data_IF_605235527260
#
_entry.id   IF_605235527260
#
_cell.length_a   1.000
_cell.length_b   1.000
_cell.length_c   1.000
_cell.angle_alpha   90.00
_cell.angle_beta   90.00
_cell.angle_gamma   90.00
#
_symmetry.space_group_name_H-M   'P 1'
#
loop_
_entity.id
_entity.type
_entity.pdbx_description
1 polymer ?
#
# COMPACT_ATOMS: atom_id res chain seq x y z
N UNK A 1 -28.99 79.76 20.02
CA UNK A 1 -28.86 78.55 19.17
C UNK A 1 -27.45 78.11 20.08
N UNK A 2 -27.88 77.84 21.41
CA UNK A 2 -27.35 76.43 21.71
C UNK A 2 -26.09 76.11 21.64
N UNK A 3 -24.82 76.95 21.58
CA UNK A 3 -23.62 76.51 21.65
C UNK A 3 -23.36 75.64 22.84
N UNK A 4 -23.26 75.83 24.15
CA UNK A 4 -23.02 74.98 25.13
C UNK A 4 -23.77 73.88 25.06
N UNK A 5 -24.94 73.46 24.44
CA UNK A 5 -25.86 72.25 24.66
C UNK A 5 -25.28 71.19 23.79
N UNK A 6 -24.70 72.02 22.43
CA UNK A 6 -23.79 71.08 21.18
C UNK A 6 -22.32 70.21 21.47
N UNK A 7 -21.78 70.98 22.77
CA UNK A 7 -20.21 70.60 23.07
C UNK A 7 -20.92 69.71 24.55
N UNK A 8 -21.55 69.76 25.23
CA UNK A 8 -22.26 69.18 26.52
C UNK A 8 -22.43 67.68 25.13
N UNK A 9 -23.54 67.60 24.58
CA UNK A 9 -24.06 66.45 23.78
C UNK A 9 -22.77 65.85 23.15
N UNK A 10 -22.01 66.96 22.32
CA UNK A 10 -20.83 65.56 21.96
C UNK A 10 -19.78 64.89 23.00
N UNK A 11 -19.89 65.56 24.04
CA UNK A 11 -18.96 65.46 25.43
C UNK A 11 -19.62 63.61 25.61
N UNK A 12 -20.90 63.77 25.71
CA UNK A 12 -21.94 62.72 26.64
C UNK A 12 -21.69 61.48 25.32
N UNK A 13 -21.72 61.70 24.12
CA UNK A 13 -21.58 60.66 22.95
C UNK A 13 -20.70 60.17 23.09
N UNK A 14 -19.04 61.14 23.02
CA UNK A 14 -17.84 60.45 23.37
C UNK A 14 -18.10 59.39 24.70
N UNK A 15 -18.20 59.47 25.64
CA UNK A 15 -18.54 58.30 26.89
C UNK A 15 -19.70 57.74 26.25
N UNK A 16 -20.45 57.77 25.97
CA UNK A 16 -21.25 56.70 25.29
C UNK A 16 -20.72 55.70 24.33
N UNK A 17 -19.66 56.49 23.10
CA UNK A 17 -18.80 55.40 22.84
C UNK A 17 -17.63 54.99 22.99
N UNK A 18 -17.27 54.96 24.13
CA UNK A 18 -16.15 54.36 24.94
C UNK A 18 -16.81 52.56 25.28
N UNK A 19 -16.60 51.78 23.73
CA UNK A 19 -16.91 50.54 23.93
C UNK A 19 -16.18 49.35 25.40
N UNK A 20 -17.17 48.73 25.63
CA UNK A 20 -16.23 47.84 27.14
C UNK A 20 -15.30 47.18 25.87
N UNK A 21 -13.77 47.03 26.40
CA UNK A 21 -13.33 45.83 26.01
C UNK A 21 -13.21 44.88 26.91
N UNK A 22 -14.25 44.57 26.96
CA UNK A 22 -13.91 42.87 27.45
C UNK A 22 -12.24 42.37 27.00
N UNK A 23 -11.89 42.17 28.97
CA UNK A 23 -10.41 41.33 28.28
C UNK A 23 -10.08 39.97 28.78
N UNK A 24 -11.19 39.47 27.82
CA UNK A 24 -11.36 38.39 27.28
C UNK A 24 -10.61 37.30 28.20
N UNK A 25 -11.01 37.05 29.19
CA UNK A 25 -10.51 36.78 30.59
C UNK A 25 -11.38 35.29 30.74
N UNK A 26 -12.07 34.92 30.13
CA UNK A 26 -12.87 33.77 30.14
C UNK A 26 -12.30 32.98 28.92
N UNK A 27 -11.99 33.85 27.73
CA UNK A 27 -11.40 32.68 26.52
C UNK A 27 -9.87 32.70 26.79
N UNK A 28 -9.02 33.15 27.91
CA UNK A 28 -7.94 33.05 27.72
C UNK A 28 -7.73 31.58 29.54
N UNK A 29 -8.68 31.99 30.40
CA UNK A 29 -8.65 30.82 30.89
C UNK A 29 -9.25 28.95 30.59
N UNK A 30 -9.97 29.26 29.34
CA UNK A 30 -10.34 27.92 28.77
C UNK A 30 -9.29 27.66 27.50
N UNK A 31 -8.21 28.63 27.05
CA UNK A 31 -7.20 28.19 26.42
C UNK A 31 -6.33 27.04 27.48
N UNK A 32 -6.01 28.43 28.68
CA UNK A 32 -4.96 27.63 29.85
C UNK A 32 -5.41 26.59 30.22
N UNK A 33 -7.09 25.82 30.19
CA UNK A 33 -7.42 24.86 30.44
C UNK A 33 -6.99 23.45 29.30
N UNK A 34 -7.38 24.32 28.36
CA UNK A 34 -6.99 23.00 27.22
C UNK A 34 -5.71 23.07 26.83
N UNK A 35 -4.28 24.08 27.17
CA UNK A 35 -3.10 23.72 26.75
C UNK A 35 -2.90 22.86 27.97
N UNK A 36 -3.31 22.96 29.36
CA UNK A 36 -2.39 22.48 30.17
C UNK A 36 -3.09 20.74 30.26
N UNK A 37 -4.25 20.18 29.60
CA UNK A 37 -4.63 18.91 29.54
C UNK A 37 -4.12 18.71 27.75
N UNK A 38 -3.80 19.58 26.65
CA UNK A 38 -2.78 19.06 25.99
C UNK A 38 -1.46 19.07 26.02
N UNK A 39 -0.86 19.81 27.50
CA UNK A 39 0.44 19.29 27.72
C UNK A 39 0.39 17.93 28.62
N UNK A 40 -0.79 17.79 29.45
CA UNK A 40 -1.31 16.24 30.11
C UNK A 40 -1.14 15.42 28.97
N UNK A 41 -1.57 15.22 28.02
CA UNK A 41 -1.64 13.81 26.84
C UNK A 41 -0.37 14.17 26.19
N UNK A 42 0.55 14.91 26.23
CA UNK A 42 1.97 14.93 25.45
C UNK A 42 2.64 13.80 25.74
N UNK A 43 2.94 12.43 25.06
CA UNK A 43 3.06 12.51 23.55
C UNK A 43 2.37 12.06 22.82
N UNK A 44 1.51 10.85 23.47
CA UNK A 44 0.58 10.37 22.75
C UNK A 44 -0.48 10.68 21.62
N UNK A 45 -1.06 11.56 21.49
CA UNK A 45 -1.80 12.16 20.29
C UNK A 45 -0.99 12.12 19.16
N UNK A 46 0.18 12.50 19.22
CA UNK A 46 1.26 12.72 18.08
C UNK A 46 1.74 11.12 17.79
N UNK A 47 2.32 10.46 18.68
CA UNK A 47 2.82 9.35 18.27
C UNK A 47 1.86 8.40 18.16
N UNK A 48 0.61 8.39 18.68
CA UNK A 48 -0.24 7.37 17.99
C UNK A 48 -1.05 7.67 16.32
N UNK A 49 -1.05 9.22 15.99
CA UNK A 49 -1.03 9.41 14.80
C UNK A 49 -0.21 8.91 14.13
N UNK A 50 1.59 9.59 14.20
CA UNK A 50 2.31 8.75 13.27
C UNK A 50 2.83 7.58 13.05
N UNK A 51 2.41 6.61 14.33
CA UNK A 51 2.55 4.75 14.30
C UNK A 51 1.51 4.89 13.42
N UNK A 52 0.13 5.24 13.09
CA UNK A 52 -1.01 5.21 12.49
C UNK A 52 -0.72 5.07 10.71
N UNK A 53 -0.23 6.28 10.54
CA UNK A 53 0.74 7.17 9.54
C UNK A 53 1.13 6.06 8.61
N UNK A 54 2.64 5.41 9.44
CA UNK A 54 3.20 4.52 9.57
C UNK A 54 2.95 3.58 9.12
N UNK A 55 2.04 2.50 9.40
CA UNK A 55 1.42 1.09 9.39
C UNK A 55 0.62 1.41 8.49
N UNK A 56 -0.34 2.41 7.83
CA UNK A 56 -0.80 2.83 6.75
C UNK A 56 -0.29 2.96 5.55
N UNK A 57 0.83 3.52 5.62
CA UNK A 57 1.86 3.11 4.28
C UNK A 57 2.05 1.81 4.06
N UNK A 58 3.16 0.88 5.44
CA UNK A 58 3.73 -0.04 4.96
C UNK A 58 2.03 -1.42 4.87
N UNK A 59 0.57 -0.77 5.15
CA UNK A 59 -0.30 -1.63 4.38
C UNK A 59 -0.86 -1.43 3.12
N UNK A 60 -0.43 -0.43 2.39
CA UNK A 60 -0.44 -0.22 1.77
C UNK A 60 0.25 -1.12 0.81
N UNK A 61 1.63 -1.04 0.78
CA UNK A 61 2.77 -1.19 0.05
C UNK A 61 2.77 -2.57 0.44
N UNK A 62 2.39 -3.73 1.76
CA UNK A 62 2.06 -4.99 1.67
C UNK A 62 0.86 -5.22 0.57
N UNK A 63 -0.17 -4.91 0.72
CA UNK A 63 -1.37 -4.62 -0.51
C UNK A 63 -0.70 -4.55 -1.58
N UNK A 64 -0.05 -3.78 -2.43
CA UNK A 64 0.57 -3.94 -3.63
C UNK A 64 1.34 -4.65 -3.95
N UNK A 65 2.06 -5.18 -3.04
CA UNK A 65 3.30 -6.37 -3.03
C UNK A 65 2.74 -7.71 -3.53
N UNK A 66 1.28 -7.71 -2.41
CA UNK A 66 0.53 -9.14 -2.82
C UNK A 66 0.12 -8.98 -4.35
N UNK A 67 -0.41 -7.56 -4.84
CA UNK A 67 -1.26 -7.87 -6.23
C UNK A 67 -0.39 -8.31 -6.96
N UNK A 68 0.85 -7.85 -6.94
CA UNK A 68 2.01 -7.60 -8.06
C UNK A 68 2.53 -9.31 -8.23
N UNK A 69 2.21 -9.93 -7.13
CA UNK A 69 3.12 -11.40 -6.54
C UNK A 69 2.00 -12.45 -7.45
N UNK A 70 0.62 -11.63 -7.15
CA UNK A 70 -0.51 -12.62 -7.44
C UNK A 70 -0.81 -12.25 -9.17
N UNK A 71 0.06 -11.03 -9.48
CA UNK A 71 -0.10 -10.91 -11.36
C UNK A 71 0.70 -11.73 -12.15
N UNK A 72 -0.57 -12.28 -13.35
CA UNK A 72 -0.41 -12.98 -14.49
C UNK A 72 0.53 -12.04 -15.31
N UNK A 73 1.32 -11.98 -15.24
CA UNK A 73 2.46 -11.34 -16.68
C UNK A 73 2.23 -12.34 -18.18
N UNK A 74 2.93 -11.12 -19.27
CA UNK A 74 3.02 -12.21 -20.12
C UNK A 74 3.26 -13.41 -20.39
N UNK A 75 4.49 -13.99 -19.67
CA UNK A 75 4.98 -14.92 -19.44
C UNK A 75 3.80 -16.14 -19.09
N UNK A 76 3.04 -15.70 -18.46
CA UNK A 76 2.41 -17.06 -18.11
C UNK A 76 1.01 -17.42 -19.34
N UNK A 77 1.16 -16.78 -20.54
CA UNK A 77 0.14 -16.98 -21.55
C UNK A 77 1.32 -16.96 -22.88
N UNK A 78 0.72 -18.47 -23.67
CA UNK A 78 1.03 -18.04 -24.82
C UNK A 78 0.46 -16.56 -26.05
N UNK A 79 1.70 -16.83 -26.70
CA UNK A 79 1.76 -15.23 -27.15
C UNK A 79 0.59 -15.41 -28.26
N UNK A 80 0.15 -16.23 -29.00
CA UNK A 80 -0.51 -16.86 -30.37
C UNK A 80 -1.62 -16.91 -29.78
N UNK A 81 -2.20 -17.80 -28.96
CA UNK A 81 -3.63 -18.33 -28.76
C UNK A 81 -3.97 -17.60 -27.17
N UNK A 82 -3.39 -16.82 -26.88
CA UNK A 82 -3.87 -16.48 -25.44
C UNK A 82 -4.41 -16.92 -24.22
N UNK A 83 -4.15 -18.46 -24.73
CA UNK A 83 -4.07 -19.41 -23.39
C UNK A 83 -3.10 -19.52 -22.32
N UNK A 84 -3.81 -19.36 -21.18
CA UNK A 84 -3.14 -19.98 -20.23
C UNK A 84 -1.88 -21.33 -20.19
N UNK A 85 -0.53 -20.55 -20.22
CA UNK A 85 0.57 -21.97 -20.00
C UNK A 85 0.76 -23.08 -18.98
N UNK A 86 0.88 -24.25 -19.27
CA UNK A 86 1.48 -24.50 -17.65
C UNK A 86 1.85 -24.17 -16.11
N UNK A 87 2.84 -23.04 -16.85
CA UNK A 87 3.76 -22.24 -16.30
C UNK A 87 2.65 -21.31 -15.05
N UNK A 88 1.95 -20.46 -16.05
CA UNK A 88 0.19 -20.04 -15.60
C UNK A 88 -0.27 -20.55 -15.07
N UNK A 89 -0.79 -21.95 -14.97
CA UNK A 89 -1.43 -22.89 -13.98
C UNK A 89 -1.01 -22.76 -12.60
N UNK A 90 -0.05 -23.62 -13.08
CA UNK A 90 1.04 -23.95 -11.38
C UNK A 90 1.32 -22.31 -10.81
N UNK A 91 1.10 -21.17 -11.12
CA UNK A 91 1.30 -19.51 -10.63
C UNK A 91 -0.43 -19.22 -9.98
N UNK A 92 -1.47 -19.86 -10.88
CA UNK A 92 -2.99 -20.36 -10.08
C UNK A 92 -2.71 -21.13 -8.70
N UNK A 93 -2.50 -22.25 -9.06
CA UNK A 93 -2.16 -22.78 -8.20
C UNK A 93 -1.46 -22.47 -6.82
N UNK A 94 -1.12 -21.51 -6.83
CA UNK A 94 0.23 -21.58 -5.66
C UNK A 94 -0.11 -20.01 -4.91
N UNK A 95 -1.12 -19.52 -6.32
CA UNK A 95 -2.07 -18.21 -5.34
C UNK A 95 -3.19 -19.04 -4.57
N UNK A 96 -4.01 -20.13 -5.20
CA UNK A 96 -5.00 -20.33 -4.46
C UNK A 96 -4.44 -21.34 -3.08
N UNK A 97 -3.39 -22.14 -2.79
CA UNK A 97 -2.84 -22.79 -1.93
C UNK A 97 -2.10 -21.56 -1.26
N UNK A 98 -1.96 -20.62 -1.66
CA UNK A 98 -1.79 -19.46 0.14
C UNK A 98 -2.97 -18.76 0.52
N UNK A 99 -2.70 -17.96 1.46
CA UNK A 99 -3.49 -17.11 2.85
C UNK A 99 -4.71 -16.72 1.60
N UNK A 100 -5.66 -17.20 3.04
CA UNK A 100 -7.17 -17.43 2.45
C UNK A 100 -7.60 -15.87 1.93
N UNK A 101 -6.88 -14.45 2.92
CA UNK A 101 -7.39 -13.64 2.74
C UNK A 101 -6.40 -12.69 1.26
N UNK A 102 -6.07 -13.58 0.75
CA UNK A 102 -4.60 -12.95 -0.19
C UNK A 102 -4.93 -14.03 -1.54
N UNK A 103 -6.07 -14.65 -1.42
CA UNK A 103 -6.26 -15.14 -3.21
C UNK A 103 -6.80 -14.63 -4.53
N UNK A 104 -7.05 -13.29 -4.59
CA UNK A 104 -7.43 -12.96 -5.67
C UNK A 104 -6.49 -12.79 -6.65
N UNK A 105 -6.55 -12.85 -7.64
CA UNK A 105 -5.94 -13.64 -9.26
C UNK A 105 -6.08 -12.02 -10.05
N UNK A 106 -4.53 -11.38 -10.32
CA UNK A 106 -4.87 -10.27 -11.16
C UNK A 106 -4.29 -10.57 -12.85
N UNK A 107 -4.74 -10.13 -13.75
CA UNK A 107 -3.98 -10.56 -15.43
C UNK A 107 -4.00 -9.13 -15.79
N UNK A 108 -2.89 -9.22 -16.26
CA UNK A 108 -2.00 -8.26 -16.93
C UNK A 108 -2.74 -7.64 -18.36
N UNK A 109 -3.14 -6.51 -18.80
CA UNK A 109 -3.87 -6.43 -19.56
C UNK A 109 -3.05 -6.40 -20.67
N UNK A 110 -3.62 -7.28 -22.32
CA UNK A 110 -2.82 -7.10 -23.31
C UNK A 110 -2.52 -5.74 -24.18
N UNK A 111 -2.33 -5.83 -25.28
CA UNK A 111 -2.21 -4.82 -26.51
C UNK A 111 -3.57 -4.50 -27.24
N UNK A 112 -4.46 -5.33 -26.38
CA UNK A 112 -5.84 -4.96 -27.46
C UNK A 112 -7.03 -5.54 -25.80
N UNK A 113 -7.89 -4.65 -26.06
CA UNK A 113 -9.26 -5.48 -25.22
C UNK A 113 -9.39 -7.14 -25.45
N UNK A 114 -9.73 -7.39 -26.64
CA UNK A 114 -9.90 -8.40 -27.00
C UNK A 114 -8.64 -9.34 -26.54
N UNK A 115 -7.63 -9.24 -26.88
CA UNK A 115 -6.47 -10.22 -26.09
C UNK A 115 -7.07 -10.02 -23.91
N UNK A 116 -6.99 -8.77 -23.60
CA UNK A 116 -7.43 -8.92 -22.40
C UNK A 116 -8.68 -10.09 -21.98
N UNK A 117 -9.38 -10.00 -22.70
CA UNK A 117 -10.93 -10.37 -22.59
C UNK A 117 -10.64 -12.09 -22.41
N UNK A 118 -10.09 -12.53 -24.10
CA UNK A 118 -9.16 -13.99 -23.99
C UNK A 118 -8.33 -14.37 -22.85
N UNK A 119 -7.89 -13.71 -22.07
CA UNK A 119 -6.80 -14.19 -21.36
C UNK A 119 -7.84 -14.15 -19.91
N UNK A 120 -8.34 -13.50 -19.61
CA UNK A 120 -9.67 -13.26 -18.54
C UNK A 120 -10.61 -14.93 -18.54
N UNK A 121 -10.62 -15.26 -19.51
CA UNK A 121 -11.99 -16.17 -20.18
C UNK A 121 -11.04 -17.39 -19.80
N UNK A 122 -9.55 -17.65 -20.61
CA UNK A 122 -8.34 -18.91 -20.00
C UNK A 122 -8.26 -18.85 -18.86
N UNK A 123 -7.91 -17.63 -17.87
CA UNK A 123 -7.71 -17.97 -16.21
C UNK A 123 -9.26 -18.36 -15.63
N UNK A 124 -10.30 -17.90 -16.20
CA UNK A 124 -11.80 -18.30 -15.55
C UNK A 124 -11.68 -20.26 -15.93
N UNK A 125 -11.42 -20.54 -17.23
CA UNK A 125 -11.81 -21.88 -17.36
C UNK A 125 -10.67 -22.65 -16.67
N UNK A 126 -9.36 -21.96 -16.47
CA UNK A 126 -8.66 -23.03 -15.92
C UNK A 126 -8.83 -22.75 -14.28
N UNK A 127 -9.23 -21.66 -13.46
CA UNK A 127 -9.87 -21.87 -12.26
C UNK A 127 -11.29 -22.34 -12.05
N UNK A 128 -12.00 -22.80 -12.91
CA UNK A 128 -12.90 -23.39 -13.19
C UNK A 128 -12.39 -25.17 -12.78
N UNK A 129 -11.57 -25.29 -13.99
CA UNK A 129 -11.22 -26.75 -14.00
C UNK A 129 -10.55 -27.76 -12.57
N UNK A 130 -9.79 -26.20 -11.50
CA UNK A 130 -9.11 -26.52 -10.38
C UNK A 130 -9.74 -26.58 -9.43
N UNK A 131 -10.72 -25.66 -9.42
CA UNK A 131 -11.65 -25.75 -8.06
C UNK A 131 -12.59 -26.38 -8.23
N UNK A 132 -13.25 -26.55 -9.31
CA UNK A 132 -15.24 -26.97 -9.90
C UNK A 132 -16.02 -25.76 -10.12
N UNK A 133 -17.40 -26.28 -9.95
CA UNK A 133 -18.03 -25.41 -10.62
C UNK A 133 -18.73 -24.38 -9.77
N UNK A 134 -18.42 -24.48 -8.44
CA UNK A 134 -19.55 -23.60 -7.18
C UNK A 134 -18.02 -22.83 -6.51
N UNK A 135 -16.90 -22.64 -7.21
CA UNK A 135 -15.94 -21.81 -6.54
C UNK A 135 -15.78 -20.39 -7.80
N UNK A 136 -15.93 -19.17 -7.13
CA UNK A 136 -15.44 -18.38 -8.09
C UNK A 136 -14.54 -17.26 -7.54
N UNK A 137 -13.52 -18.06 -7.21
CA UNK A 137 -12.21 -16.73 -7.07
C UNK A 137 -12.30 -15.67 -7.46
N UNK A 138 -11.70 -14.51 -6.83
CA UNK A 138 -11.92 -13.23 -7.74
C UNK A 138 -10.64 -13.04 -8.73
N UNK A 139 -11.33 -12.31 -10.21
CA UNK A 139 -10.68 -12.14 -10.99
C UNK A 139 -10.10 -10.45 -11.34
N UNK A 140 -8.98 -10.02 -11.44
CA UNK A 140 -9.10 -8.50 -11.78
C UNK A 140 -8.27 -8.20 -13.38
N UNK A 141 -8.39 -7.55 -13.96
CA UNK A 141 -7.81 -6.89 -14.56
C UNK A 141 -6.46 -5.75 -14.14
N UNK A 142 -4.84 -5.64 -14.10
CA UNK A 142 -4.03 -4.85 -13.96
C UNK A 142 -3.14 -4.51 -15.12
N UNK A 143 -2.97 -3.07 -15.14
CA UNK A 143 -1.76 -2.55 -15.53
C UNK A 143 -0.46 -2.82 -15.41
N UNK A 144 -0.56 -2.93 -13.87
CA UNK A 144 0.65 -3.22 -13.48
C UNK A 144 1.54 -4.28 -14.00
N UNK A 145 2.87 -4.54 -13.87
CA UNK A 145 3.77 -5.68 -14.85
C UNK A 145 4.63 -5.89 -13.60
N UNK A 146 4.21 -7.33 -13.22
CA UNK A 146 5.99 -7.50 -12.33
C UNK A 146 7.09 -7.97 -12.79
N UNK A 147 7.96 -6.47 -12.43
CA UNK A 147 9.68 -6.48 -12.47
C UNK A 147 9.44 -8.05 -12.67
N UNK A 148 9.97 -8.24 -14.09
CA UNK A 148 10.80 -9.24 -14.31
C UNK A 148 12.39 -8.75 -15.35
N UNK A 149 13.30 -10.14 -14.82
CA UNK A 149 14.36 -10.00 -15.39
C UNK A 149 14.26 -11.09 -17.01
N UNK A 150 14.92 -10.67 -18.04
CA UNK A 150 15.16 -11.86 -18.91
C UNK A 150 15.84 -13.37 -18.52
N UNK A 151 15.36 -14.01 -19.12
CA UNK A 151 15.75 -15.30 -18.36
C UNK A 151 17.27 -15.83 -18.87
N UNK A 152 17.65 -15.08 -19.66
CA UNK A 152 18.95 -15.40 -20.89
C UNK A 152 20.32 -15.09 -19.13
N UNK A 153 19.57 -13.78 -19.48
CA UNK A 153 20.68 -12.41 -18.35
C UNK A 153 20.78 -13.66 -17.29
N UNK A 154 19.64 -14.28 -16.01
CA UNK A 154 19.46 -14.61 -15.10
C UNK A 154 20.26 -16.26 -15.36
N UNK A 155 20.65 -17.02 -16.54
CA UNK A 155 20.96 -18.17 -16.58
C UNK A 155 22.69 -18.03 -16.58
N UNK A 156 23.04 -16.68 -17.65
CA UNK A 156 24.17 -16.38 -18.03
C UNK A 156 25.17 -15.87 -16.15
N UNK A 157 24.03 -15.36 -15.55
CA UNK A 157 24.74 -15.31 -14.21
C UNK A 157 25.09 -16.73 -13.10
N UNK A 158 23.67 -17.49 -13.32
CA UNK A 158 24.08 -18.66 -12.54
C UNK A 158 24.83 -19.65 -13.07
N UNK A 159 25.23 -19.40 -14.74
CA UNK A 159 26.08 -20.34 -15.25
C UNK A 159 27.73 -19.81 -14.59
N UNK A 160 27.84 -18.70 -14.53
CA UNK A 160 29.01 -17.87 -14.21
C UNK A 160 29.62 -18.47 -12.85
N UNK A 161 28.43 -18.11 -11.88
CA UNK A 161 28.75 -18.14 -10.40
C UNK A 161 28.56 -20.20 -10.40
N UNK A 162 28.22 -20.59 -10.73
CA UNK A 162 28.39 -22.35 -10.56
C UNK A 162 29.84 -22.39 -11.22
N UNK A 163 30.50 -21.92 -11.87
CA UNK A 163 31.92 -22.14 -13.08
C UNK A 163 32.51 -21.41 -12.02
N UNK A 164 32.62 -20.40 -10.88
CA UNK A 164 33.15 -19.64 -9.55
C UNK A 164 33.38 -20.80 -8.54
N UNK A 165 32.38 -22.13 -8.45
CA UNK A 165 32.62 -22.05 -6.86
C UNK A 165 33.75 -23.38 -6.97
N UNK A 166 34.16 -23.35 -5.91
CA UNK A 166 35.65 -23.77 -6.35
C UNK A 166 35.21 -25.37 -5.22
N UNK A 167 35.82 -26.47 -5.38
CA UNK A 167 35.69 -27.78 -5.63
C UNK A 167 35.31 -28.33 -3.59
N UNK A 168 34.35 -28.67 -3.01
CA UNK A 168 34.14 -28.83 -1.60
C UNK A 168 35.35 -29.39 -1.50
N UNK A 169 36.02 -28.98 -0.27
CA UNK A 169 37.36 -29.36 0.75
C UNK A 169 36.43 -30.42 1.77
N UNK A 170 37.28 -31.30 2.12
CA UNK A 170 36.59 -32.01 3.39
C UNK A 170 37.95 -31.89 4.33
N UNK A 171 37.30 -31.37 5.89
CA UNK A 171 38.21 -31.03 6.55
C UNK A 171 39.07 -32.50 7.07
N UNK A 172 40.46 -32.23 6.75
CA UNK A 172 41.50 -33.69 7.18
C UNK A 172 40.78 -34.70 8.42
N UNK A 173 40.35 -35.75 8.48
CA UNK A 173 39.94 -36.77 9.04
C UNK A 173 41.16 -36.54 10.56
N UNK A 174 40.88 -36.08 11.53
CA UNK A 174 41.55 -36.19 12.34
C UNK A 174 41.74 -37.76 13.30
N UNK A 175 42.56 -38.46 13.05
CA UNK A 175 43.40 -39.54 13.35
C UNK A 175 43.77 -39.34 14.77
N UNK A 176 42.55 -39.80 15.78
CA UNK A 176 42.05 -39.92 17.04
C UNK A 176 43.77 -41.35 17.49
N UNK A 177 44.79 -41.26 17.36
CA UNK A 177 45.39 -42.28 17.88
C UNK A 177 45.77 -42.14 19.52
N UNK A 178 44.59 -43.37 19.96
CA UNK A 178 44.53 -44.06 21.15
C UNK A 178 45.85 -44.56 21.30
#
# INVERSE_FOLDING_TARGET
MNRGQGIALAIAAAFAMAGSSDAGWHEFWERAHLDYARNKCWPEPFLTHDRNATRNYLSQMAAAGIRLQNTLGDQHFDNETNQITRGGEMKIRQILEGLPDRRAVFVRRGLTLEVTQARMASVEAAMTRMLGPNAHPEIYETGSEPYGRPADFIDDIYRAERSSIPAPRLPEASSSTQ
#
